data_IF_759728598285
#
_entry.id   IF_759728598285
#
_cell.length_a   1.000
_cell.length_b   1.000
_cell.length_c   1.000
_cell.angle_alpha   90.00
_cell.angle_beta   90.00
_cell.angle_gamma   90.00
#
_symmetry.space_group_name_H-M   'P 1'
#
loop_
_entity.id
_entity.type
_entity.pdbx_description
1 polymer ?
#
# COMPACT_ATOMS: atom_id res chain seq x y z
N UNK A 1 -16.11 -15.71 0.62
CA UNK A 1 -15.08 -14.40 0.66
C UNK A 1 -13.92 -15.41 1.66
N UNK A 2 -13.79 -16.50 1.34
CA UNK A 2 -12.21 -16.84 1.87
C UNK A 2 -10.96 -16.63 1.07
N UNK A 3 -9.77 -16.34 1.88
CA UNK A 3 -8.81 -16.16 0.92
C UNK A 3 -8.58 -17.22 0.25
N UNK A 4 -8.18 -17.92 -0.72
CA UNK A 4 -7.58 -18.54 -2.04
C UNK A 4 -6.92 -18.71 -2.55
N UNK A 5 -5.92 -17.30 -2.84
CA UNK A 5 -4.09 -17.23 -2.38
C UNK A 5 -4.20 -15.81 -2.06
N UNK A 6 -2.95 -15.78 -1.87
CA UNK A 6 -2.04 -14.65 -1.96
C UNK A 6 -0.25 -14.68 -2.39
N UNK A 7 0.17 -13.44 -2.65
CA UNK A 7 1.19 -13.45 -3.40
C UNK A 7 1.76 -11.98 -3.18
N UNK A 8 2.95 -11.91 -3.21
CA UNK A 8 3.64 -11.18 -3.22
C UNK A 8 4.43 -10.68 -4.73
N UNK A 9 4.43 -9.17 -5.18
CA UNK A 9 5.04 -8.90 -6.44
C UNK A 9 5.70 -7.70 -6.33
N UNK A 10 7.17 -7.78 -6.31
CA UNK A 10 8.38 -6.76 -6.00
C UNK A 10 8.58 -6.34 -7.36
N UNK A 11 8.39 -5.09 -8.02
CA UNK A 11 8.89 -4.71 -8.81
C UNK A 11 9.60 -3.05 -8.88
N UNK A 12 9.87 -3.05 -9.90
CA UNK A 12 11.09 -1.41 -9.96
C UNK A 12 10.67 -0.63 -10.40
N UNK A 13 9.54 0.42 -11.51
CA UNK A 13 8.97 0.86 -12.21
C UNK A 13 9.51 2.45 -11.57
N UNK A 14 11.02 2.91 -12.31
CA UNK A 14 11.41 3.92 -11.56
C UNK A 14 12.37 3.99 -10.26
N UNK A 15 11.30 3.31 -9.26
CA UNK A 15 11.64 2.74 -8.09
C UNK A 15 11.32 1.23 -7.26
N UNK A 16 11.60 0.77 -6.17
CA UNK A 16 11.13 -0.23 -5.60
C UNK A 16 10.00 -0.23 -4.96
N UNK A 17 9.00 -1.22 -5.40
CA UNK A 17 7.81 -1.42 -4.83
C UNK A 17 7.53 -3.00 -4.20
N UNK A 18 6.93 -3.29 -3.15
CA UNK A 18 6.53 -4.38 -2.75
C UNK A 18 4.88 -4.46 -2.44
N UNK A 19 4.26 -4.92 -3.16
CA UNK A 19 2.89 -4.96 -3.44
C UNK A 19 2.44 -6.15 -2.98
N UNK A 20 1.52 -6.54 -1.96
CA UNK A 20 0.99 -8.05 -1.65
C UNK A 20 -0.54 -8.12 -2.46
N UNK A 21 -1.11 -9.38 -3.14
CA UNK A 21 -2.11 -9.08 -3.47
C UNK A 21 -2.96 -10.44 -2.85
N UNK A 22 -3.90 -9.99 -2.56
CA UNK A 22 -4.66 -11.37 -1.74
C UNK A 22 -6.27 -11.55 -3.40
N UNK A 23 -6.38 -12.76 -2.86
CA UNK A 23 -7.87 -13.30 -3.82
C UNK A 23 -8.54 -13.97 -3.00
N UNK A 24 -9.90 -13.89 -3.31
CA UNK A 24 -10.86 -14.42 -2.27
C UNK A 24 -11.65 -15.91 -3.26
N UNK A 25 -12.04 -16.72 -2.67
CA UNK A 25 -12.84 -17.88 -3.53
C UNK A 25 -14.18 -17.19 -4.61
N UNK A 26 -14.51 -16.63 -4.20
CA UNK A 26 -15.46 -15.62 -4.93
C UNK A 26 -15.37 -14.27 -5.42
N UNK A 27 -13.92 -14.60 -5.89
CA UNK A 27 -13.60 -13.59 -7.44
C UNK A 27 -13.28 -12.48 -7.05
N UNK A 28 -12.89 -11.99 -5.79
CA UNK A 28 -12.87 -10.62 -5.36
C UNK A 28 -11.25 -10.28 -5.04
N UNK A 29 -10.66 -9.75 -5.25
CA UNK A 29 -9.25 -9.35 -5.06
C UNK A 29 -9.10 -7.59 -4.35
N UNK A 30 -7.71 -7.57 -3.56
CA UNK A 30 -7.24 -6.76 -3.54
C UNK A 30 -5.94 -6.64 -3.39
N UNK A 31 -5.05 -5.51 -3.29
CA UNK A 31 -3.64 -5.15 -3.02
C UNK A 31 -3.66 -4.46 -1.93
N UNK A 32 -2.11 -4.17 -1.46
CA UNK A 32 -1.92 -3.67 -0.08
C UNK A 32 0.18 -3.54 -0.42
N UNK A 33 0.53 -2.33 -0.03
CA UNK A 33 1.42 -1.79 -0.11
C UNK A 33 2.52 -1.93 0.99
N UNK A 34 3.82 -2.60 1.15
CA UNK A 34 4.11 -3.61 1.78
C UNK A 34 5.61 -2.85 1.98
N UNK A 35 6.05 -1.93 1.05
CA UNK A 35 7.27 -1.13 0.55
C UNK A 35 7.73 -0.58 1.54
N UNK A 36 9.44 -1.01 1.62
CA UNK A 36 10.15 -0.52 2.91
C UNK A 36 11.46 0.03 2.24
N UNK A 37 11.74 1.07 2.25
CA UNK A 37 12.84 1.66 1.53
C UNK A 37 14.18 0.88 2.35
N UNK A 38 14.65 0.65 1.11
CA UNK A 38 16.53 -0.24 1.16
C UNK A 38 16.43 -1.56 1.91
N UNK A 39 14.90 -2.20 2.54
CA UNK A 39 14.67 -2.80 3.69
C UNK A 39 13.64 -3.83 2.42
N UNK A 40 13.44 -3.60 1.33
CA UNK A 40 12.00 -4.28 0.78
C UNK A 40 12.07 -5.61 0.99
N UNK A 41 12.96 -6.15 0.40
CA UNK A 41 13.41 -7.89 0.23
C UNK A 41 13.09 -8.41 1.99
N UNK A 42 13.60 -7.63 2.76
CA UNK A 42 13.12 -8.13 4.15
C UNK A 42 11.56 -8.37 4.60
N UNK A 43 10.91 -7.36 4.11
CA UNK A 43 9.15 -7.42 4.15
C UNK A 43 8.68 -8.22 3.09
N UNK A 44 9.49 -8.59 1.74
CA UNK A 44 8.98 -9.37 1.04
C UNK A 44 9.07 -11.10 1.59
N UNK A 45 10.10 -11.28 2.29
CA UNK A 45 10.43 -12.66 2.62
C UNK A 45 9.27 -12.78 4.24
N UNK A 46 8.80 -11.57 4.87
CA UNK A 46 8.13 -12.06 5.80
C UNK A 46 6.65 -12.20 5.42
N UNK A 47 6.60 -11.58 4.51
CA UNK A 47 5.22 -11.89 3.54
C UNK A 47 5.07 -13.28 3.38
N UNK A 48 6.13 -13.98 2.42
CA UNK A 48 5.77 -14.77 1.49
C UNK A 48 5.87 -16.34 2.53
N UNK A 49 7.07 -16.11 3.24
CA UNK A 49 7.67 -17.29 4.34
C UNK A 49 6.80 -17.77 5.24
N UNK A 50 5.90 -16.79 6.01
CA UNK A 50 5.57 -16.40 7.20
C UNK A 50 4.33 -15.73 7.46
N UNK A 51 3.66 -15.16 6.44
CA UNK A 51 2.56 -14.44 7.12
C UNK A 51 0.79 -14.94 5.82
N UNK A 52 2.07 -14.45 4.75
CA UNK A 52 0.66 -15.71 3.83
C UNK A 52 0.42 -16.71 4.15
N UNK A 53 1.01 -17.84 4.03
CA UNK A 53 0.73 -18.97 4.88
C UNK A 53 -0.47 -19.20 5.71
N UNK A 54 -0.10 -18.32 6.97
CA UNK A 54 -1.46 -17.91 7.61
C UNK A 54 -2.90 -17.68 7.49
N UNK A 55 -2.59 -16.82 6.36
CA UNK A 55 -4.08 -15.92 5.64
C UNK A 55 -4.64 -17.31 4.85
N UNK A 56 -4.28 -18.06 3.93
CA UNK A 56 -5.13 -19.03 3.60
C UNK A 56 -5.98 -19.48 4.35
N UNK A 57 -7.75 -19.89 3.44
CA UNK A 57 -8.40 -20.12 4.34
C UNK A 57 -9.39 -19.82 5.25
N UNK A 58 -8.34 -18.39 5.59
CA UNK A 58 -9.07 -17.20 6.48
C UNK A 58 -10.62 -16.48 5.56
N UNK A 59 -11.50 -15.97 6.73
CA UNK A 59 -12.70 -15.27 5.90
C UNK A 59 -11.49 -13.55 5.93
N UNK A 60 -11.75 -13.07 4.30
CA UNK A 60 -11.34 -11.92 4.19
C UNK A 60 -11.96 -11.01 4.97
N UNK A 61 -13.43 -11.01 5.38
CA UNK A 61 -14.11 -9.84 6.24
C UNK A 61 -13.68 -9.59 7.43
N UNK A 62 -13.00 -10.60 7.95
CA UNK A 62 -12.65 -10.55 9.68
C UNK A 62 -11.46 -9.84 9.66
N UNK A 63 -11.72 -8.54 9.19
CA UNK A 63 -10.22 -7.91 8.96
C UNK A 63 -9.55 -7.72 10.30
N UNK A 64 -10.26 -7.02 11.28
CA UNK A 64 -9.93 -7.07 13.01
C UNK A 64 -9.18 -8.12 13.42
N UNK A 65 -9.88 -9.35 12.98
CA UNK A 65 -9.40 -10.59 13.81
C UNK A 65 -8.23 -10.91 13.07
N UNK A 66 -7.81 -10.98 11.89
CA UNK A 66 -6.44 -11.14 10.97
C UNK A 66 -5.29 -10.13 11.74
N UNK A 67 -6.03 -8.78 11.47
CA UNK A 67 -5.24 -7.65 12.44
C UNK A 67 -4.63 -8.09 13.56
N UNK A 68 -5.55 -8.53 14.34
CA UNK A 68 -5.02 -8.75 15.73
C UNK A 68 -4.40 -10.02 16.15
N UNK A 69 -4.68 -10.86 15.30
CA UNK A 69 -3.71 -12.13 15.20
C UNK A 69 -2.51 -12.04 14.59
N UNK A 70 -1.74 -11.31 13.40
CA UNK A 70 -0.86 -10.82 12.57
C UNK A 70 0.01 -10.00 14.06
N UNK A 71 -0.61 -9.00 14.53
CA UNK A 71 -0.04 -8.54 15.45
C UNK A 71 0.01 -9.17 16.55
N UNK A 72 -0.82 -9.43 17.37
CA UNK A 72 -0.41 -10.63 18.84
C UNK A 72 0.13 -11.08 18.79
N UNK A 73 -0.09 -12.44 17.72
CA UNK A 73 0.30 -13.86 17.08
C UNK A 73 2.01 -13.65 16.79
N UNK A 74 2.53 -12.70 16.37
CA UNK A 74 3.95 -12.93 16.12
C UNK A 74 5.11 -13.13 17.46
N UNK A 75 4.46 -12.90 18.50
CA UNK A 75 4.91 -12.73 19.79
C UNK A 75 5.92 -11.41 19.77
N UNK A 76 6.91 -11.29 18.99
CA UNK A 76 7.46 -9.91 18.86
C UNK A 76 7.07 -8.79 18.03
N UNK A 77 6.46 -8.08 18.66
CA UNK A 77 5.48 -6.95 18.18
C UNK A 77 6.56 -5.80 17.95
N UNK A 78 5.57 -5.00 16.73
CA UNK A 78 6.05 -3.60 16.06
C UNK A 78 7.17 -4.00 15.13
N UNK A 79 7.85 -2.67 15.05
CA UNK A 79 9.52 -3.07 14.33
C UNK A 79 8.75 -2.73 12.37
N UNK A 80 9.82 -2.07 12.09
CA UNK A 80 9.41 -1.60 11.00
C UNK A 80 8.83 -2.86 9.50
N UNK A 81 9.29 -3.68 9.75
CA UNK A 81 9.16 -5.08 8.70
C UNK A 81 8.02 -5.71 8.99
N UNK A 82 7.82 -5.97 10.24
CA UNK A 82 6.31 -6.37 10.71
C UNK A 82 5.33 -5.67 10.27
N UNK A 83 5.39 -4.58 10.72
CA UNK A 83 4.00 -3.45 10.67
C UNK A 83 3.97 -3.28 9.12
N UNK A 84 5.10 -3.14 8.10
CA UNK A 84 5.03 -3.37 6.90
C UNK A 84 4.24 -4.45 6.56
N UNK A 85 4.54 -5.70 6.99
CA UNK A 85 3.71 -7.15 6.43
C UNK A 85 2.33 -6.66 7.28
N UNK A 86 2.11 -6.18 8.36
CA UNK A 86 0.83 -6.12 8.68
C UNK A 86 -0.19 -5.24 7.83
N UNK A 87 0.39 -4.03 7.57
CA UNK A 87 -0.03 -3.08 7.01
C UNK A 87 -0.49 -3.32 5.38
N UNK A 88 0.37 -3.87 5.06
CA UNK A 88 0.05 -4.66 3.27
C UNK A 88 -1.19 -5.46 3.52
N UNK A 89 -1.42 -6.60 4.50
CA UNK A 89 -2.54 -7.25 4.87
C UNK A 89 -3.63 -6.49 5.14
N UNK A 90 -4.05 -5.73 5.80
CA UNK A 90 -4.90 -5.11 6.21
C UNK A 90 -5.59 -3.92 4.94
N UNK A 91 -4.58 -3.31 4.53
CA UNK A 91 -4.88 -2.47 3.56
C UNK A 91 -5.68 -3.34 1.93
N UNK A 92 -4.79 -4.45 1.51
CA UNK A 92 -5.36 -5.67 0.71
C UNK A 92 -7.22 -5.88 1.18
N UNK A 93 -7.07 -6.33 2.54
CA UNK A 93 -8.19 -6.80 2.95
C UNK A 93 -9.57 -5.40 3.00
N UNK A 94 -9.22 -4.18 3.62
CA UNK A 94 -9.80 -2.79 3.18
C UNK A 94 -10.33 -3.04 1.47
N UNK A 95 -9.50 -2.84 0.91
CA UNK A 95 -9.74 -3.26 -0.59
C UNK A 95 -10.90 -4.07 -0.73
N UNK A 96 -10.31 -5.35 -0.61
CA UNK A 96 -11.59 -6.32 -0.87
C UNK A 96 -13.11 -5.84 -0.52
N UNK A 97 -13.24 -5.47 0.84
CA UNK A 97 -14.60 -5.03 1.17
C UNK A 97 -15.25 -3.76 0.74
N UNK A 98 -14.32 -3.08 0.27
CA UNK A 98 -14.49 -2.36 -0.54
C UNK A 98 -15.53 -2.48 -1.70
N UNK A 99 -14.74 -3.08 -2.74
CA UNK A 99 -14.74 -3.80 -3.87
C UNK A 99 -16.27 -4.45 -3.35
N UNK A 100 -16.06 -6.07 -2.38
CA UNK A 100 -17.32 -6.42 -2.27
C UNK A 100 -18.57 -5.79 -2.54
N UNK A 101 -18.30 -4.29 -1.25
CA UNK A 101 -19.64 -3.65 -1.41
C UNK A 101 -19.77 -2.67 -1.78
N UNK A 102 -19.08 -2.48 -3.77
CA UNK A 102 -19.26 -1.97 -4.68
C UNK A 102 -19.18 -0.41 -4.60
N UNK A 103 -18.49 0.15 -3.34
CA UNK A 103 -18.03 1.55 -2.65
C UNK A 103 -16.64 1.56 -2.86
N UNK A 104 -16.41 2.86 -3.33
CA UNK A 104 -15.14 3.63 -2.84
C UNK A 104 -14.80 2.97 -1.27
N UNK A 105 -13.70 3.17 -0.63
CA UNK A 105 -13.40 2.52 0.50
C UNK A 105 -13.13 3.92 1.78
N UNK A 106 -13.53 5.65 1.38
CA UNK A 106 -13.78 6.18 2.05
C UNK A 106 -15.20 5.87 2.67
N UNK A 107 -16.52 5.53 1.78
CA UNK A 107 -17.54 5.72 2.10
C UNK A 107 -17.89 4.49 3.08
N UNK A 108 -17.15 3.27 2.89
CA UNK A 108 -17.21 2.54 3.95
C UNK A 108 -17.04 2.91 5.77
N UNK A 109 -15.65 4.03 4.94
CA UNK A 109 -15.52 4.61 6.54
C UNK A 109 -16.29 5.95 7.46
N UNK A 110 -17.72 6.01 6.46
CA UNK A 110 -18.42 7.39 6.99
C UNK A 110 -19.04 8.10 6.06
N UNK A 111 -18.20 8.28 5.01
CA UNK A 111 -18.34 9.23 3.66
C UNK A 111 -17.74 10.24 3.71
N UNK A 112 -17.53 11.59 2.66
CA UNK A 112 -16.65 11.90 2.07
C UNK A 112 -16.71 13.81 3.10
N UNK A 113 -15.97 14.24 4.20
CA UNK A 113 -15.88 15.57 4.65
C UNK A 113 -15.34 16.51 3.86
N UNK A 114 -14.78 16.56 3.21
CA UNK A 114 -14.29 17.43 1.88
C UNK A 114 -14.91 16.64 0.05
N UNK A 115 -14.41 17.80 -0.67
CA UNK A 115 -14.36 17.18 -2.02
C UNK A 115 -12.85 17.09 -2.60
N UNK A 116 -11.95 17.74 -2.12
CA UNK A 116 -10.47 17.58 -2.19
C UNK A 116 -9.71 17.51 -1.42
N UNK A 117 -8.21 17.30 -1.61
CA UNK A 117 -7.25 17.32 -0.86
C UNK A 117 -6.13 18.22 -0.97
N UNK A 118 -6.01 19.49 0.03
CA UNK A 118 -4.54 20.41 -0.12
C UNK A 118 -3.38 19.12 -0.08
N UNK A 119 -2.65 19.96 -0.90
CA UNK A 119 -1.18 19.49 -1.28
C UNK A 119 0.03 20.23 -1.00
N UNK A 120 0.98 19.57 -0.77
CA UNK A 120 2.28 19.90 -0.40
C UNK A 120 3.16 19.23 -1.41
N UNK A 121 4.72 20.17 -1.95
CA UNK A 121 5.64 19.84 -2.51
C UNK A 121 6.65 18.76 -1.10
N UNK A 122 6.28 17.01 -1.72
CA UNK A 122 7.43 16.34 -0.96
C UNK A 122 8.80 15.67 -2.18
N UNK A 123 10.28 15.73 -1.19
CA UNK A 123 11.23 14.91 -1.71
C UNK A 123 11.11 13.69 -2.25
N UNK A 124 11.77 12.92 -1.80
CA UNK A 124 12.19 11.46 -2.80
C UNK A 124 10.39 11.03 -2.85
N UNK A 125 10.18 10.30 -3.97
CA UNK A 125 9.01 9.23 -4.04
C UNK A 125 8.96 8.15 -3.08
N UNK A 126 8.56 8.26 -1.58
CA UNK A 126 8.27 7.09 -0.54
C UNK A 126 6.92 6.59 -0.87
N UNK A 127 5.57 6.66 -1.32
CA UNK A 127 4.81 6.44 -0.80
C UNK A 127 4.34 5.68 -2.24
N UNK A 128 4.09 5.30 -2.34
CA UNK A 128 3.54 3.98 -3.42
C UNK A 128 1.88 4.54 -4.09
N UNK A 129 1.79 4.30 -5.51
CA UNK A 129 0.41 4.57 -5.85
C UNK A 129 -0.44 3.83 -4.86
N UNK A 130 -0.27 2.55 -4.22
CA UNK A 130 -1.81 2.28 -3.34
C UNK A 130 -1.38 2.62 -2.15
N UNK A 131 -0.21 3.42 -1.75
CA UNK A 131 -0.52 3.72 -0.56
C UNK A 131 -1.04 5.31 -0.55
N UNK A 132 -0.81 5.86 -1.82
CA UNK A 132 -1.35 7.25 -2.01
C UNK A 132 -2.85 7.34 -2.22
N UNK A 133 -3.68 5.94 -3.22
CA UNK A 133 -4.58 5.57 -3.10
C UNK A 133 -5.43 5.35 -1.66
N UNK A 134 -5.39 4.80 -0.95
CA UNK A 134 -5.47 4.44 0.91
C UNK A 134 -5.58 5.30 1.37
N UNK A 135 -4.71 6.33 1.13
CA UNK A 135 -4.34 7.48 2.02
C UNK A 135 -5.46 8.68 1.90
N UNK A 136 -5.45 9.06 -0.02
CA UNK A 136 -6.24 9.64 0.08
C UNK A 136 -7.79 9.43 0.50
N UNK A 137 -8.03 8.14 0.29
CA UNK A 137 -9.78 7.81 1.08
C UNK A 137 -9.73 8.31 2.06
N UNK A 138 -8.61 8.16 3.28
CA UNK A 138 -9.03 8.10 4.74
C UNK A 138 -8.66 10.22 4.80
N UNK A 139 -7.61 10.69 4.29
CA UNK A 139 -7.52 12.12 3.86
C UNK A 139 -9.10 12.53 3.76
N UNK A 140 -9.40 12.45 2.63
CA UNK A 140 -10.76 12.67 2.26
C UNK A 140 -12.05 12.21 3.56
N UNK A 141 -12.29 11.37 4.35
CA UNK A 141 -13.17 11.39 5.22
C UNK A 141 -12.73 12.08 6.56
N UNK A 142 -11.12 11.75 6.82
CA UNK A 142 -11.31 12.72 8.25
C UNK A 142 -11.74 14.45 8.40
N UNK A 143 -12.02 14.65 9.01
CA UNK A 143 -13.16 16.05 9.09
C UNK A 143 -12.39 17.23 9.11
N UNK A 144 -10.65 16.79 10.18
CA UNK A 144 -9.67 18.00 10.17
C UNK A 144 -8.70 17.88 8.91
N UNK A 145 -8.15 16.94 8.59
CA UNK A 145 -7.55 16.47 7.47
C UNK A 145 -6.85 18.02 7.11
N UNK A 146 -5.60 18.16 7.16
CA UNK A 146 -4.78 19.47 6.12
C UNK A 146 -4.53 19.18 5.30
N UNK A 147 -3.29 18.46 4.88
CA UNK A 147 -2.60 18.40 3.41
C UNK A 147 -1.85 17.28 3.54
N UNK A 148 -2.04 16.55 2.21
CA UNK A 148 -1.37 15.67 2.01
C UNK A 148 0.17 16.07 1.20
N UNK A 149 1.34 15.43 2.00
CA UNK A 149 2.22 15.33 0.83
C UNK A 149 2.36 14.68 -0.47
N UNK A 150 2.74 15.25 -1.80
CA UNK A 150 2.71 14.71 -3.15
C UNK A 150 3.65 15.05 -4.07
N UNK A 151 4.17 13.86 -4.59
CA UNK A 151 5.35 13.29 -5.36
C UNK A 151 4.34 12.93 -6.98
N UNK A 152 4.42 13.87 -7.98
CA UNK A 152 4.01 12.64 -9.16
C UNK A 152 4.57 11.24 -9.30
N UNK A 153 4.46 10.10 -9.49
CA UNK A 153 5.18 8.99 -9.90
C UNK A 153 5.29 9.28 -11.43
N UNK A 154 6.09 8.73 -12.23
CA UNK A 154 6.98 8.50 -13.59
C UNK A 154 5.44 7.66 -14.34
N UNK A 155 5.79 7.99 -15.99
CA UNK A 155 5.14 7.17 -16.62
C UNK A 155 4.85 5.43 -15.87
N UNK A 156 6.22 4.96 -15.91
CA UNK A 156 5.99 3.60 -15.88
C UNK A 156 5.50 2.64 -14.45
N UNK A 157 5.82 4.07 -13.21
CA UNK A 157 4.99 3.47 -12.23
C UNK A 157 3.66 3.55 -12.40
N UNK A 158 2.83 4.74 -13.05
CA UNK A 158 1.70 4.81 -13.38
C UNK A 158 0.92 3.56 -14.39
N UNK A 159 1.46 3.32 -14.88
CA UNK A 159 1.80 2.34 -16.41
C UNK A 159 0.91 1.22 -14.92
N UNK A 160 2.10 0.51 -15.04
CA UNK A 160 2.16 -1.02 -13.65
C UNK A 160 1.22 -0.33 -12.75
N UNK A 161 0.62 0.60 -12.01
CA UNK A 161 -0.20 0.83 -11.04
C UNK A 161 -1.54 2.32 -11.30
N UNK A 162 -2.56 1.24 -12.40
CA UNK A 162 -2.93 2.47 -13.08
C UNK A 162 -4.14 2.71 -11.91
N UNK A 163 -4.73 3.66 -11.59
CA UNK A 163 -5.08 4.45 -10.13
C UNK A 163 -6.41 5.34 -10.90
N UNK A 164 -7.24 5.82 -10.27
CA UNK A 164 -8.85 6.74 -9.89
C UNK A 164 -8.40 8.42 -9.68
N UNK A 165 -6.91 8.22 -8.77
CA UNK A 165 -7.05 9.62 -8.05
C UNK A 165 -6.36 10.50 -9.26
N UNK A 166 -6.32 11.63 -8.87
CA UNK A 166 -6.10 13.24 -10.05
C UNK A 166 -5.34 14.38 -9.40
N UNK A 167 -4.37 14.72 -9.76
CA UNK A 167 -4.00 16.33 -9.52
C UNK A 167 -4.60 16.70 -10.63
N UNK A 168 -5.52 18.15 -9.64
CA UNK A 168 -5.91 19.18 -10.93
C UNK A 168 -6.24 20.63 -10.16
N UNK A 169 -5.94 21.09 -10.44
CA UNK A 169 -5.82 23.01 -9.94
C UNK A 169 -5.25 22.98 -8.40
N UNK A 170 -4.36 22.26 -7.91
CA UNK A 170 -3.75 22.61 -6.67
C UNK A 170 -4.11 21.78 -5.91
N UNK A 171 -4.94 20.06 -6.13
CA UNK A 171 -5.83 19.55 -5.04
C UNK A 171 -5.56 18.12 -5.72
N UNK A 172 -5.42 16.92 -4.89
CA UNK A 172 -5.58 15.84 -5.25
C UNK A 172 -6.75 15.29 -4.91
N UNK A 173 -7.79 14.79 -5.94
CA UNK A 173 -9.06 14.13 -6.04
C UNK A 173 -8.94 12.85 -5.77
N UNK A 174 -9.74 12.40 -5.11
CA UNK A 174 -9.91 10.72 -4.54
C UNK A 174 -10.98 10.23 -5.66
N UNK A 175 -10.91 8.96 -6.30
CA UNK A 175 -11.58 8.15 -6.85
C UNK A 175 -13.06 7.65 -6.62
N UNK A 176 -13.90 7.58 -7.09
CA UNK A 176 -14.79 6.25 -7.00
C UNK A 176 -15.05 5.35 -7.40
N UNK A 177 -13.79 5.16 -7.85
CA UNK A 177 -13.95 3.17 -7.84
C UNK A 177 -13.57 2.39 -6.85
N UNK A 178 -13.97 1.11 -6.61
CA UNK A 178 -14.52 0.57 -5.49
C UNK A 178 -13.50 -0.11 -5.33
N UNK A 179 -13.04 0.22 -3.64
CA UNK A 179 -11.94 -0.52 -3.15
C UNK A 179 -11.21 0.69 -2.73
N UNK A 180 -10.04 1.33 -2.83
CA UNK A 180 -8.72 2.06 -2.53
C UNK A 180 -7.96 2.56 -4.13
N UNK A 181 -9.34 2.45 -5.07
CA UNK A 181 -9.21 2.92 -6.41
C UNK A 181 -7.63 2.83 -6.81
N UNK A 182 -6.93 1.68 -6.86
CA UNK A 182 -5.18 1.27 -7.53
C UNK A 182 -6.01 0.09 -7.64
N UNK A 183 -5.10 -0.42 -8.88
CA UNK A 183 -4.60 -1.66 -9.02
C UNK A 183 -3.23 -1.98 -9.67
N UNK A 184 -2.77 -3.35 -9.85
CA UNK A 184 -1.79 -3.87 -10.64
C UNK A 184 -1.77 -4.35 -11.93
N UNK A 185 -0.79 -4.13 -13.18
CA UNK A 185 -1.04 -4.57 -14.26
C UNK A 185 0.75 -5.72 -13.97
N UNK A 186 0.67 -6.79 -13.13
CA UNK A 186 1.27 -8.00 -13.00
C UNK A 186 2.46 -8.07 -14.43
N UNK A 187 2.07 -8.30 -15.53
CA UNK A 187 2.85 -8.65 -16.97
C UNK A 187 3.27 -7.24 -17.32
N UNK A 188 2.98 -6.05 -16.77
CA UNK A 188 4.12 -4.60 -16.56
C UNK A 188 4.95 -5.46 -15.70
N UNK A 189 4.12 -5.55 -14.04
CA UNK A 189 4.92 -5.08 -13.00
C UNK A 189 6.61 -6.49 -13.43
N UNK A 190 6.13 -7.20 -13.81
CA UNK A 190 7.06 -8.03 -14.12
C UNK A 190 8.54 -7.26 -15.16
N UNK A 191 8.54 -6.75 -16.06
CA UNK A 191 9.71 -5.98 -16.73
C UNK A 191 10.27 -5.47 -15.69
N UNK A 192 10.01 -4.96 -15.08
CA UNK A 192 11.09 -4.60 -14.00
C UNK A 192 11.49 -4.93 -12.47
N UNK A 193 12.70 -5.92 -12.91
CA UNK A 193 12.85 -6.42 -11.52
C UNK A 193 13.62 -5.54 -10.66
N UNK A 194 13.26 -6.05 -9.40
CA UNK A 194 14.03 -5.19 -8.00
C UNK A 194 15.31 -4.80 -8.01
N UNK A 195 15.69 -3.46 -8.08
CA UNK A 195 16.88 -2.98 -8.27
C UNK A 195 17.46 -2.46 -6.81
N UNK A 196 18.45 -3.45 -5.98
CA UNK A 196 19.20 -2.78 -4.86
C UNK A 196 19.33 -1.63 -4.70
N UNK A 197 18.56 -0.57 -3.99
CA UNK A 197 18.85 0.56 -3.53
C UNK A 197 19.27 1.08 -2.48
N UNK A 198 20.07 2.34 -1.80
CA UNK A 198 20.43 2.35 -0.35
C UNK A 198 19.46 4.00 -0.39
N UNK A 199 18.67 3.85 0.62
CA UNK A 199 18.78 5.23 0.98
C UNK A 199 19.88 6.23 1.67
N UNK A 200 20.29 7.51 1.39
CA UNK A 200 21.11 8.55 1.49
C UNK A 200 22.26 7.95 3.24
N UNK A 201 23.14 7.41 3.27
CA UNK A 201 23.46 6.23 4.48
C UNK A 201 24.02 7.45 5.49
N UNK A 202 23.69 7.27 7.10
CA UNK A 202 24.18 7.77 7.77
C UNK A 202 25.62 8.24 8.57
N UNK A 203 26.53 8.04 6.86
CA UNK A 203 28.14 7.60 7.07
C UNK A 203 28.46 8.51 5.66
N UNK A 204 29.27 9.50 6.09
CA UNK A 204 29.70 10.62 4.97
C UNK A 204 30.70 9.53 4.39
N UNK A 205 31.11 10.24 3.56
CA UNK A 205 32.48 9.31 2.69
C UNK A 205 33.45 10.08 3.71
N UNK A 206 33.76 10.76 4.40
CA UNK A 206 34.82 10.70 5.31
C UNK A 206 34.71 9.74 6.34
N UNK A 207 33.93 9.18 6.78
CA UNK A 207 33.82 7.90 7.65
C UNK A 207 32.59 8.52 9.19
N UNK A 208 32.66 9.91 9.11
CA UNK A 208 31.79 10.25 9.96
C UNK A 208 30.03 10.01 9.65
N UNK A 209 29.69 10.02 11.07
CA UNK A 209 28.73 9.31 11.26
C UNK A 209 27.24 10.98 11.04
N UNK A 210 26.25 11.09 10.12
CA UNK A 210 25.60 12.10 9.89
C UNK A 210 24.16 11.46 10.51
N UNK A 211 23.23 12.54 11.02
CA UNK A 211 22.11 12.39 11.18
C UNK A 211 21.01 12.45 10.11
N UNK A 212 20.51 11.48 9.60
CA UNK A 212 19.88 12.15 8.75
C UNK A 212 18.71 12.98 9.06
#
# INVERSE_FOLDING_TARGET
>A
MKISAARVIVSCPGRNFVTLRIVTDDGFDGIGDATLNGRELAVASCLEDHVIPCLIGRDASQIEDIWQYLYRGAYWRRGPVTMSAVSAVDTALWDIKAKAAGMPLYQLLDGRSRNHVRTGCHGATDLSPVCMGAALHFDTWVPNFGVQEYMQHGEETEQVFPHDYYFADGYLHVGETPGHGVTIKEDLAEKFPYQRAYLPVNRLQDGTMWNW
#
